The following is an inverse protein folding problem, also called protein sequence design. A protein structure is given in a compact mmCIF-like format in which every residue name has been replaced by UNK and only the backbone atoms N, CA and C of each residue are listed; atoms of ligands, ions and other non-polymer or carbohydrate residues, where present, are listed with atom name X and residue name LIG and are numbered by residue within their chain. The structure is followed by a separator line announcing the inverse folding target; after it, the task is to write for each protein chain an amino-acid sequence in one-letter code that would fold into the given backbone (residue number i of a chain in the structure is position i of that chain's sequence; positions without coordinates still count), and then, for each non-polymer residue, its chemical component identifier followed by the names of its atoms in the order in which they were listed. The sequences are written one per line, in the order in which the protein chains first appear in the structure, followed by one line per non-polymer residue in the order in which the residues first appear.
data_IF_619347504439
#
_entry.id   IF_619347504439
#
_cell.length_a   1.000
_cell.length_b   1.000
_cell.length_c   1.000
_cell.angle_alpha   90.00
_cell.angle_beta   90.00
_cell.angle_gamma   90.00
#
_symmetry.space_group_name_H-M   'P 1'
#
loop_
_entity.id
_entity.type
_entity.pdbx_description
1 polymer ?
#
# COMPACT_ATOMS: atom_id res chain seq x y z
N UNK A 1 -16.96 -9.41 -9.18
CA UNK A 1 -16.39 -8.00 -8.70
C UNK A 1 -17.20 -7.51 -7.77
N UNK A 2 -16.39 -6.68 -7.04
CA UNK A 2 -16.38 -5.78 -5.70
C UNK A 2 -16.49 -5.22 -6.25
N UNK A 3 -17.84 -3.81 -5.52
CA UNK A 3 -18.01 -2.91 -5.14
C UNK A 3 -17.17 -1.91 -6.01
N UNK A 4 -16.04 -1.96 -4.82
CA UNK A 4 -14.57 -1.29 -3.95
C UNK A 4 -13.64 -0.51 -5.05
N UNK A 5 -13.82 -1.26 -6.06
CA UNK A 5 -12.36 -1.21 -7.39
C UNK A 5 -12.95 -0.07 -7.79
N UNK A 6 -14.51 1.12 -7.69
CA UNK A 6 -14.77 1.84 -8.79
C UNK A 6 -14.22 3.40 -8.42
N UNK A 7 -13.28 3.93 -7.10
CA UNK A 7 -12.72 4.82 -6.41
C UNK A 7 -11.81 5.19 -7.34
N UNK A 8 -10.96 4.35 -7.63
CA UNK A 8 -9.33 4.44 -8.49
C UNK A 8 -9.38 4.40 -9.82
N UNK A 9 -10.25 3.39 -10.43
CA UNK A 9 -10.64 3.50 -12.27
C UNK A 9 -10.98 4.95 -12.87
N UNK A 10 -11.74 6.12 -11.51
CA UNK A 10 -12.41 7.25 -12.39
C UNK A 10 -11.24 7.88 -11.72
N UNK A 11 -10.22 8.22 -11.49
CA UNK A 11 -8.83 8.53 -11.59
C UNK A 11 -7.71 8.09 -11.97
N UNK A 12 -8.24 7.01 -13.00
CA UNK A 12 -7.51 6.71 -14.09
C UNK A 12 -5.89 5.76 -13.41
N UNK A 13 -6.34 5.32 -12.25
CA UNK A 13 -5.78 3.76 -11.28
C UNK A 13 -6.18 2.68 -12.03
N UNK A 14 -5.18 2.37 -12.58
CA UNK A 14 -5.65 1.02 -13.67
C UNK A 14 -5.21 0.03 -13.24
N UNK A 15 -4.16 -0.35 -12.00
CA UNK A 15 -3.44 -1.25 -11.18
C UNK A 15 -3.89 -1.08 -9.62
N UNK A 16 -5.05 -0.84 -9.10
CA UNK A 16 -5.38 -1.08 -8.05
C UNK A 16 -5.07 -2.45 -7.66
N UNK A 17 -3.81 -2.62 -6.31
CA UNK A 17 -4.20 -4.40 -5.51
C UNK A 17 -4.73 -4.11 -4.05
N UNK A 18 -5.74 -4.81 -4.10
CA UNK A 18 -6.00 -4.90 -2.80
C UNK A 18 -5.95 -6.23 -2.31
N UNK A 19 -6.18 -6.87 -0.68
CA UNK A 19 -5.80 -7.83 0.17
C UNK A 19 -7.75 -8.51 -0.33
N UNK A 20 -8.21 -9.73 -1.21
CA UNK A 20 -9.19 -10.14 -1.10
C UNK A 20 -10.01 -9.98 0.46
N UNK A 21 -9.99 -10.68 1.19
CA UNK A 21 -10.37 -11.28 2.44
C UNK A 21 -10.05 -9.89 3.72
N UNK A 22 -9.07 -9.79 3.81
CA UNK A 22 -8.64 -8.66 5.15
C UNK A 22 -8.32 -7.74 4.54
N UNK A 23 -8.55 -6.60 5.24
CA UNK A 23 -8.30 -4.96 4.84
C UNK A 23 -7.46 -4.53 5.72
N UNK A 24 -6.58 -4.87 5.83
CA UNK A 24 -5.29 -4.50 6.88
C UNK A 24 -4.02 -4.13 6.25
N UNK A 25 -2.86 -3.84 7.16
CA UNK A 25 -1.96 -3.83 6.69
C UNK A 25 -1.31 -4.99 6.23
N UNK A 26 -1.25 -5.77 7.03
CA UNK A 26 -0.63 -7.04 6.90
C UNK A 26 -1.26 -8.13 6.01
N UNK A 27 -2.45 -8.18 5.71
CA UNK A 27 -2.85 -8.76 4.64
C UNK A 27 -2.47 -7.93 3.56
N UNK A 28 -1.97 -6.71 3.36
CA UNK A 28 -1.53 -6.09 1.86
C UNK A 28 -0.20 -6.24 2.15
N UNK A 29 0.84 -6.39 3.11
CA UNK A 29 2.38 -7.19 3.07
C UNK A 29 2.61 -8.59 2.94
N UNK A 30 1.52 -9.06 2.73
CA UNK A 30 1.24 -10.85 2.26
C UNK A 30 1.18 -10.63 1.22
N UNK A 31 1.15 -9.86 0.44
CA UNK A 31 1.14 -9.87 -0.97
C UNK A 31 2.11 -10.29 -1.92
N UNK A 32 2.22 -10.59 -2.79
CA UNK A 32 3.53 -10.85 -4.03
C UNK A 32 4.51 -9.80 -4.28
N UNK A 33 3.33 -8.37 -4.77
CA UNK A 33 3.90 -7.21 -5.36
C UNK A 33 4.48 -5.98 -3.70
N UNK A 34 4.05 -6.69 -2.73
CA UNK A 34 4.96 -6.24 -1.19
C UNK A 34 5.98 -6.43 -0.79
N UNK A 35 6.40 -7.63 -1.41
CA UNK A 35 7.63 -8.56 -1.21
C UNK A 35 8.70 -7.61 -1.29
N UNK A 36 10.35 -7.98 -0.14
CA UNK A 36 11.18 -7.53 -0.68
C UNK A 36 11.53 -7.24 -2.07
N UNK A 37 11.57 -8.35 -2.81
CA UNK A 37 12.20 -8.12 -3.97
C UNK A 37 11.65 -7.74 -4.66
N UNK A 38 10.55 -6.90 -4.58
CA UNK A 38 9.35 -6.33 -5.57
C UNK A 38 9.42 -4.70 -5.19
N UNK A 39 9.93 -4.26 -3.88
CA UNK A 39 9.69 -3.17 -2.94
C UNK A 39 11.34 -2.10 -2.77
N UNK A 40 12.44 -3.37 -3.04
CA UNK A 40 13.39 -2.62 -2.59
C UNK A 40 13.66 -1.66 -4.07
N UNK A 41 14.39 -0.69 -2.81
CA UNK A 41 14.85 1.08 -3.62
C UNK A 41 13.75 1.51 -4.79
N UNK A 42 12.11 1.04 -4.40
CA UNK A 42 11.40 2.27 -4.53
C UNK A 42 11.07 2.92 -3.78
N UNK A 43 10.48 4.29 -4.51
CA UNK A 43 10.02 5.20 -3.50
C UNK A 43 8.29 4.92 -3.74
N UNK A 44 8.07 4.85 -2.15
CA UNK A 44 6.36 4.48 -2.41
C UNK A 44 5.77 5.68 -1.01
N UNK A 45 5.05 6.56 -1.77
CA UNK A 45 3.84 7.13 -1.03
C UNK A 45 3.27 6.94 -0.37
N UNK A 46 2.48 6.95 1.03
CA UNK A 46 1.37 6.48 1.97
C UNK A 46 0.27 7.86 1.87
N UNK A 47 -0.71 7.82 1.38
CA UNK A 47 -1.25 8.66 1.78
C UNK A 47 -2.14 8.03 3.10
N UNK A 48 -2.17 8.90 3.98
CA UNK A 48 -3.21 8.54 5.33
C UNK A 48 -3.59 9.27 6.40
N UNK A 49 -4.18 9.58 7.11
CA UNK A 49 -4.67 10.19 8.29
C UNK A 49 -3.71 10.73 9.01
N UNK A 50 -3.80 11.75 9.54
CA UNK A 50 -3.10 12.11 11.07
C UNK A 50 -3.24 10.98 12.17
N UNK A 51 -1.89 10.54 12.61
CA UNK A 51 -1.97 9.44 13.31
C UNK A 51 -2.67 8.24 13.10
N UNK A 52 -2.59 7.88 12.15
CA UNK A 52 -2.87 6.37 11.48
C UNK A 52 -1.21 5.38 11.36
N UNK A 53 -1.45 4.13 11.40
CA UNK A 53 -0.57 3.13 11.67
C UNK A 53 1.21 3.48 10.56
N UNK A 54 1.83 3.27 11.86
CA UNK A 54 3.37 3.41 11.15
C UNK A 54 3.67 2.06 10.98
N UNK A 55 3.18 1.06 10.93
CA UNK A 55 3.21 -0.46 10.72
C UNK A 55 3.94 -0.49 8.94
N UNK A 56 2.86 -0.36 8.35
CA UNK A 56 2.75 -0.63 6.81
C UNK A 56 4.14 0.31 6.72
N UNK A 57 4.32 1.42 6.58
CA UNK A 57 5.82 2.07 6.09
C UNK A 57 7.41 1.97 6.83
N UNK A 58 6.70 1.56 8.36
CA UNK A 58 7.63 0.51 8.71
C UNK A 58 8.66 -0.76 7.57
N UNK A 59 7.22 -1.20 7.79
CA UNK A 59 7.52 -2.30 7.19
C UNK A 59 8.26 -2.71 5.86
N UNK A 60 7.64 -1.57 5.16
CA UNK A 60 8.14 -1.27 3.42
C UNK A 60 9.52 -0.85 3.52
N UNK A 61 10.21 0.05 4.41
CA UNK A 61 11.37 0.25 4.65
C UNK A 61 12.35 -0.77 5.44
N UNK A 62 12.01 -1.50 5.68
CA UNK A 62 12.67 -2.58 6.25
C UNK A 62 12.67 -3.81 5.24
N UNK A 63 12.42 -3.70 4.35
CA UNK A 63 12.32 -4.76 3.24
C UNK A 63 12.82 -3.67 1.74
N UNK A 64 13.42 -2.20 2.34
CA UNK A 64 14.36 -1.50 1.15
C UNK A 64 13.57 -0.70 0.28
N UNK A 65 12.25 -0.18 0.85
CA UNK A 65 11.87 0.86 0.16
C UNK A 65 12.07 2.03 0.93
N UNK A 66 12.35 2.90 -0.15
CA UNK A 66 11.99 4.54 0.53
C UNK A 66 10.59 5.00 0.87
N UNK A 67 10.08 5.60 2.26
CA UNK A 67 8.76 5.78 2.30
C UNK A 67 8.58 6.99 2.52
N UNK A 68 7.66 7.75 1.83
CA UNK A 68 7.41 9.15 2.71
C UNK A 68 5.68 8.67 2.82
N UNK A 69 5.89 9.70 3.50
CA UNK A 69 3.96 10.00 4.02
C UNK A 69 3.21 11.25 3.70
N UNK A 70 1.99 11.04 3.14
CA UNK A 70 1.20 12.30 2.83
C UNK A 70 -0.07 12.52 3.64
N UNK A 71 0.17 13.12 4.61
CA UNK A 71 -1.27 13.64 5.58
C UNK A 71 -2.09 13.91 5.08
N UNK A 72 -3.55 13.77 5.75
CA UNK A 72 -4.63 14.66 4.33
C UNK A 72 -5.89 14.74 5.65
#
# INVERSE_FOLDING_TARGET
MKPDNMISAHYGIERAIAPNERFDSEALLELPEFQAERVAGKRVVIFRGNGGRAFLGESLCARGAEVDYATC
#
